data_IF_033383801073
#
_entry.id   IF_033383801073
#
_cell.length_a   1.000
_cell.length_b   1.000
_cell.length_c   1.000
_cell.angle_alpha   90.00
_cell.angle_beta   90.00
_cell.angle_gamma   90.00
#
_symmetry.space_group_name_H-M   'P 1'
#
loop_
_entity.id
_entity.type
_entity.pdbx_description
1 polymer ?
#
# COMPACT_ATOMS: atom_id res chain seq x y z
N UNK A 1 -7.96 -25.37 -4.09
CA UNK A 1 -8.98 -24.84 -4.84
C UNK A 1 -8.16 -23.27 -5.79
N UNK A 2 -8.49 -22.65 -5.15
CA UNK A 2 -8.13 -21.08 -5.35
C UNK A 2 -7.09 -21.09 -6.01
N UNK A 3 -5.71 -21.58 -5.33
CA UNK A 3 -4.08 -21.48 -6.22
C UNK A 3 -4.33 -22.11 -7.21
N UNK A 4 -4.93 -23.29 -7.71
CA UNK A 4 -5.30 -24.02 -8.91
C UNK A 4 -5.78 -23.32 -9.84
N UNK A 5 -6.98 -22.63 -9.31
CA UNK A 5 -7.68 -22.11 -10.38
C UNK A 5 -7.19 -20.40 -10.90
N UNK A 6 -6.63 -19.57 -10.04
CA UNK A 6 -5.62 -18.53 -10.13
C UNK A 6 -4.35 -19.08 -11.35
N UNK A 7 -3.29 -20.49 -11.23
CA UNK A 7 -2.19 -21.11 -11.49
C UNK A 7 -2.77 -21.15 -13.33
N UNK A 8 -4.66 -21.77 -13.50
CA UNK A 8 -4.93 -22.20 -14.53
C UNK A 8 -5.36 -20.89 -15.09
N UNK A 9 -5.73 -20.09 -14.63
CA UNK A 9 -5.77 -19.03 -15.17
C UNK A 9 -5.06 -17.88 -15.82
N UNK A 10 -3.92 -18.17 -14.95
CA UNK A 10 -2.43 -17.03 -15.22
C UNK A 10 -1.83 -17.84 -16.59
N UNK A 11 -2.03 -19.17 -17.06
CA UNK A 11 -1.43 -20.32 -17.87
C UNK A 11 -2.16 -20.45 -19.17
N UNK A 12 -3.33 -20.12 -18.89
CA UNK A 12 -4.72 -19.52 -20.05
C UNK A 12 -4.09 -18.20 -20.65
N UNK A 13 -4.09 -17.18 -19.68
CA UNK A 13 -3.86 -16.17 -20.26
C UNK A 13 -2.12 -15.93 -20.55
N UNK A 14 -1.73 -17.11 -21.04
CA UNK A 14 0.12 -16.41 -21.13
C UNK A 14 1.01 -16.01 -20.47
N UNK A 15 0.48 -15.36 -18.76
CA UNK A 15 1.10 -14.66 -18.08
C UNK A 15 2.18 -15.85 -16.88
N UNK A 16 3.17 -14.64 -17.19
CA UNK A 16 4.37 -15.69 -16.01
C UNK A 16 3.62 -14.72 -14.76
N UNK A 17 3.14 -15.50 -13.83
CA UNK A 17 3.28 -14.98 -12.39
C UNK A 17 4.04 -16.10 -11.51
N UNK A 18 4.48 -15.72 -10.16
CA UNK A 18 5.05 -16.46 -9.02
C UNK A 18 3.18 -16.65 -8.60
N UNK A 19 2.54 -17.71 -8.52
CA UNK A 19 1.54 -17.96 -7.60
C UNK A 19 1.66 -18.58 -6.34
N UNK A 20 1.99 -17.96 -5.01
CA UNK A 20 2.51 -18.72 -3.67
C UNK A 20 1.42 -18.48 -2.82
N UNK A 21 0.84 -19.55 -2.32
CA UNK A 21 0.01 -19.70 -1.22
C UNK A 21 0.83 -19.73 0.15
N UNK A 22 0.61 -18.45 0.83
CA UNK A 22 0.76 -18.15 2.18
C UNK A 22 1.06 -19.40 3.28
N UNK A 23 0.27 -20.06 3.35
CA UNK A 23 0.20 -21.42 4.35
C UNK A 23 1.56 -22.28 3.38
N UNK A 24 1.92 -22.48 2.52
CA UNK A 24 3.19 -23.14 1.59
C UNK A 24 3.90 -23.74 2.81
N UNK A 25 4.32 -24.72 3.08
CA UNK A 25 5.60 -25.61 4.05
C UNK A 25 6.70 -25.15 3.80
N UNK A 26 7.08 -24.51 2.47
CA UNK A 26 8.77 -24.54 1.93
C UNK A 26 8.97 -22.60 2.64
N UNK A 27 7.61 -22.45 2.55
CA UNK A 27 8.05 -20.67 3.03
C UNK A 27 7.67 -20.62 4.48
N UNK A 28 7.37 -21.52 5.49
CA UNK A 28 7.70 -21.84 6.85
C UNK A 28 9.32 -22.42 6.79
N UNK A 29 9.50 -23.19 6.31
CA UNK A 29 10.86 -23.69 5.81
C UNK A 29 12.54 -22.50 5.87
N UNK A 30 11.74 -21.55 4.88
CA UNK A 30 12.50 -20.39 4.41
C UNK A 30 12.72 -19.65 5.45
N UNK A 31 11.36 -19.06 6.14
CA UNK A 31 11.41 -18.36 7.55
C UNK A 31 12.27 -18.73 8.23
N UNK A 32 11.68 -19.61 8.93
CA UNK A 32 13.42 -20.54 10.25
C UNK A 32 14.17 -20.45 9.57
N UNK A 33 14.68 -20.71 8.72
CA UNK A 33 16.28 -21.13 8.14
C UNK A 33 16.90 -19.35 7.78
N UNK A 34 16.16 -18.28 7.55
CA UNK A 34 15.96 -17.20 7.64
C UNK A 34 16.32 -16.28 9.32
N UNK A 35 16.57 -16.98 9.95
CA UNK A 35 15.92 -16.78 11.36
C UNK A 35 14.92 -15.99 11.97
N UNK A 36 14.15 -15.90 10.80
CA UNK A 36 12.60 -14.61 11.07
C UNK A 36 11.56 -15.54 11.11
N UNK A 37 11.59 -15.93 12.40
CA UNK A 37 10.41 -16.86 13.21
C UNK A 37 9.10 -15.95 13.35
N UNK A 38 9.29 -14.86 13.44
CA UNK A 38 7.76 -13.77 13.99
C UNK A 38 7.05 -14.19 12.91
N UNK A 39 7.17 -14.55 11.87
CA UNK A 39 5.75 -14.61 10.89
C UNK A 39 4.89 -16.28 11.08
N UNK A 40 6.08 -17.07 11.92
CA UNK A 40 5.32 -18.38 12.46
C UNK A 40 4.47 -18.37 13.70
N UNK A 41 3.32 -19.21 12.95
CA UNK A 41 2.46 -19.58 14.58
C UNK A 41 3.02 -20.94 15.65
N UNK A 42 2.30 -21.06 16.22
CA UNK A 42 2.71 -22.14 17.44
C UNK A 42 2.52 -23.63 16.81
N UNK A 43 2.73 -23.70 15.16
CA UNK A 43 2.16 -24.97 14.53
C UNK A 43 3.47 -25.26 13.57
N UNK A 44 4.30 -23.75 13.51
CA UNK A 44 5.32 -24.08 12.67
C UNK A 44 4.67 -23.51 10.89
N UNK A 45 3.57 -22.67 11.48
CA UNK A 45 2.86 -22.39 9.47
C UNK A 45 3.24 -21.08 9.82
N UNK A 46 3.12 -20.24 8.56
CA UNK A 46 3.11 -19.08 8.47
C UNK A 46 1.41 -18.89 9.19
N UNK A 47 1.70 -17.04 9.97
CA UNK A 47 0.37 -17.06 10.24
C UNK A 47 -0.55 -16.71 9.20
N UNK A 48 -1.69 -16.61 9.53
CA UNK A 48 -2.82 -16.17 8.40
C UNK A 48 -2.95 -14.24 8.71
N UNK A 49 -2.93 -13.87 7.80
CA UNK A 49 -3.26 -12.10 7.70
C UNK A 49 -2.96 -11.25 6.35
N UNK A 50 -3.33 -10.23 6.21
CA UNK A 50 -2.73 -9.85 5.05
C UNK A 50 -1.48 -9.13 5.21
N UNK A 51 -1.04 -8.44 6.09
CA UNK A 51 0.33 -7.87 6.76
C UNK A 51 1.15 -9.03 6.60
N UNK A 52 1.33 -10.76 7.17
CA UNK A 52 2.03 -11.08 6.73
C UNK A 52 2.25 -12.00 5.35
N UNK A 53 1.41 -12.16 4.07
CA UNK A 53 1.37 -12.20 2.70
C UNK A 53 2.24 -11.05 2.38
N UNK A 54 1.94 -10.11 2.64
CA UNK A 54 2.56 -8.89 2.11
C UNK A 54 4.53 -8.56 2.59
N UNK A 55 4.95 -9.18 3.97
CA UNK A 55 6.12 -9.68 4.24
C UNK A 55 6.74 -10.49 3.35
N UNK A 56 6.13 -12.09 3.11
CA UNK A 56 6.55 -12.85 2.18
C UNK A 56 6.78 -12.22 1.32
N UNK A 57 5.44 -11.93 0.38
CA UNK A 57 5.68 -11.19 -0.93
C UNK A 57 7.48 -10.44 -1.45
N UNK A 58 7.30 -9.46 -0.18
CA UNK A 58 8.39 -8.72 0.03
C UNK A 58 9.93 -9.23 -0.22
N UNK A 59 9.70 -10.35 0.58
CA UNK A 59 10.99 -11.41 0.86
C UNK A 59 11.29 -12.00 -0.45
N UNK A 60 10.07 -12.56 -1.14
CA UNK A 60 10.24 -13.07 -2.78
C UNK A 60 10.87 -11.85 -3.52
N UNK A 61 10.36 -10.82 -3.37
CA UNK A 61 10.85 -9.95 -4.56
C UNK A 61 12.08 -9.30 -4.24
N UNK A 62 12.84 -9.30 -2.52
CA UNK A 62 13.72 -8.98 -2.31
C UNK A 62 14.80 -10.11 -3.09
N UNK A 63 14.60 -11.23 -3.02
CA UNK A 63 15.56 -12.36 -3.41
C UNK A 63 15.45 -12.28 -4.56
N UNK A 64 14.54 -12.21 -5.62
CA UNK A 64 14.47 -11.88 -6.73
C UNK A 64 15.27 -10.54 -7.75
N UNK A 65 15.76 -9.89 -6.81
CA UNK A 65 16.83 -8.49 -7.03
C UNK A 65 15.76 -7.31 -7.42
N UNK A 66 14.66 -7.42 -7.18
CA UNK A 66 13.47 -6.22 -7.58
C UNK A 66 13.88 -5.16 -6.56
N UNK A 67 13.74 -3.66 -6.88
CA UNK A 67 14.27 -2.94 -6.60
C UNK A 67 12.71 -1.86 -6.26
N UNK A 68 11.79 -2.24 -6.24
CA UNK A 68 10.12 -1.99 -6.10
C UNK A 68 9.42 -3.02 -5.50
N UNK A 69 8.18 -2.47 -4.37
CA UNK A 69 7.36 -3.78 -4.54
C UNK A 69 6.21 -3.00 -4.87
N UNK A 70 4.92 -3.30 -5.27
CA UNK A 70 3.87 -2.58 -4.95
C UNK A 70 2.78 -3.68 -4.73
N UNK A 71 1.47 -2.81 -4.02
CA UNK A 71 0.42 -4.40 -3.48
C UNK A 71 -0.75 -3.38 -4.00
N UNK A 72 -1.62 -4.32 -4.63
CA UNK A 72 -2.79 -3.93 -5.22
C UNK A 72 -3.75 -5.25 -4.54
N UNK A 73 -5.00 -4.92 -3.62
CA UNK A 73 -6.07 -5.79 -3.72
C UNK A 73 -6.57 -6.33 -4.43
N UNK A 74 -6.70 -7.30 -4.66
CA UNK A 74 -7.22 -8.61 -5.84
C UNK A 74 -8.96 -8.51 -5.84
N UNK A 75 -9.63 -7.78 -4.73
CA UNK A 75 -10.81 -7.31 -5.14
C UNK A 75 -11.52 -6.01 -6.04
N UNK A 76 -10.60 -5.52 -6.39
CA UNK A 76 -10.84 -4.31 -7.35
C UNK A 76 -11.37 -4.70 -8.54
N UNK A 77 -12.46 -4.41 -8.92
CA UNK A 77 -13.24 -4.43 -10.53
C UNK A 77 -13.29 -3.60 -11.09
N UNK A 78 -12.67 -3.17 -11.07
CA UNK A 78 -12.23 -2.11 -12.53
C UNK A 78 -10.78 -2.26 -12.53
N UNK A 79 -10.81 -2.92 -13.87
CA UNK A 79 -9.18 -3.14 -14.38
C UNK A 79 -8.79 -2.30 -14.86
N UNK A 80 -8.99 -0.97 -15.08
CA UNK A 80 -8.86 0.36 -15.62
C UNK A 80 -7.91 1.14 -14.60
N UNK A 81 -8.71 1.01 -13.28
CA UNK A 81 -7.69 1.20 -11.76
C UNK A 81 -6.58 0.77 -11.65
N UNK A 82 -6.32 -1.33 -11.83
CA UNK A 82 -5.29 -1.52 -11.35
C UNK A 82 -4.17 -0.97 -12.19
N UNK A 83 -4.29 -0.90 -13.59
CA UNK A 83 -3.40 -0.87 -14.60
C UNK A 83 -3.12 1.08 -14.10
N UNK A 84 -3.93 1.91 -13.55
CA UNK A 84 -3.80 3.27 -13.13
C UNK A 84 -2.52 3.25 -12.47
N UNK A 85 -2.88 2.73 -11.00
CA UNK A 85 -1.92 2.43 -9.83
C UNK A 85 -0.53 1.52 -10.12
N UNK A 86 -0.64 0.92 -10.96
CA UNK A 86 1.04 0.84 -11.52
C UNK A 86 1.71 1.43 -12.29
N UNK A 87 0.89 2.57 -13.06
CA UNK A 87 1.66 3.57 -13.62
C UNK A 87 1.51 5.09 -12.34
N UNK A 88 0.65 4.86 -11.93
CA UNK A 88 0.88 5.85 -10.51
C UNK A 88 2.17 5.65 -9.47
N UNK A 89 2.44 4.67 -9.53
CA UNK A 89 3.30 3.99 -8.64
C UNK A 89 4.88 4.15 -9.48
N UNK A 90 5.28 4.28 -10.82
CA UNK A 90 5.99 3.97 -11.53
C UNK A 90 5.94 5.95 -11.68
N UNK A 91 5.04 6.90 -11.43
CA UNK A 91 5.35 7.71 -12.12
C UNK A 91 5.80 9.14 -10.14
N UNK A 92 4.89 8.30 -9.26
CA UNK A 92 5.65 9.00 -7.74
C UNK A 92 7.38 8.30 -7.65
N UNK A 93 7.55 7.24 -7.66
CA UNK A 93 9.27 6.68 -8.10
C UNK A 93 9.98 7.53 -9.02
N UNK A 94 9.25 7.87 -10.03
CA UNK A 94 10.33 8.74 -11.22
C UNK A 94 10.90 10.00 -10.84
N UNK A 95 10.04 10.76 -9.39
CA UNK A 95 9.52 12.15 -9.16
C UNK A 95 10.40 11.85 -7.89
N UNK A 96 11.01 10.70 -7.04
CA UNK A 96 11.51 10.79 -5.67
C UNK A 96 12.92 10.55 -6.07
N UNK A 97 13.39 11.80 -5.50
CA UNK A 97 15.29 11.75 -5.03
C UNK A 97 15.62 10.93 -3.90
N UNK A 98 15.05 10.40 -3.44
CA UNK A 98 15.13 9.43 -2.60
C UNK A 98 15.14 7.96 -2.80
N UNK A 99 16.26 7.08 -2.36
CA UNK A 99 16.12 5.73 -1.95
C UNK A 99 15.17 5.13 -1.28
N UNK A 100 14.90 6.05 -0.48
CA UNK A 100 13.38 5.68 0.04
C UNK A 100 12.10 6.15 0.18
N UNK A 101 11.58 5.88 -0.68
CA UNK A 101 10.25 6.21 -1.18
C UNK A 101 9.12 4.90 -1.13
N UNK A 102 8.05 6.29 -0.62
CA UNK A 102 6.77 5.38 -0.80
C UNK A 102 5.53 5.84 -1.26
N UNK A 103 5.18 4.83 -2.08
CA UNK A 103 3.97 5.84 -3.30
C UNK A 103 2.76 5.22 -2.92
N UNK A 104 1.60 5.88 -2.21
CA UNK A 104 0.29 5.50 -1.86
C UNK A 104 -1.08 5.86 -2.71
N UNK A 105 -1.81 4.50 -3.20
CA UNK A 105 -3.08 5.73 -3.76
C UNK A 105 -3.68 5.99 -3.00
N UNK A 106 -4.07 7.72 -3.21
CA UNK A 106 -5.61 8.18 -2.88
C UNK A 106 -6.94 8.10 -4.17
N UNK A 107 -7.71 7.47 -3.39
CA UNK A 107 -8.77 7.16 -4.64
C UNK A 107 -9.35 8.16 -4.73
N UNK A 108 -9.49 8.51 -6.22
CA UNK A 108 -10.83 9.77 -6.31
C UNK A 108 -12.14 9.07 -6.02
N UNK A 109 -12.48 8.51 -5.88
CA UNK A 109 -14.07 8.10 -6.00
C UNK A 109 -14.11 6.68 -5.75
N UNK A 110 -14.95 6.07 -4.20
CA UNK A 110 -15.17 4.95 -4.01
C UNK A 110 -16.74 4.95 -4.06
N UNK A 111 -17.26 4.70 -5.54
CA UNK A 111 -18.61 4.12 -5.22
C UNK A 111 -19.16 3.16 -4.95
N UNK A 112 -20.60 3.00 -4.19
CA UNK A 112 -21.29 2.13 -3.54
C UNK A 112 -22.88 1.95 -4.15
N UNK A 113 -23.23 1.00 -3.96
CA UNK A 113 -24.24 0.43 -4.94
C UNK A 113 -25.08 0.33 -3.20
N UNK A 114 -26.27 0.84 -2.88
CA UNK A 114 -26.99 0.71 -1.58
C UNK A 114 -28.62 0.90 -1.80
N UNK A 115 -29.38 -0.59 -1.88
CA UNK A 115 -30.74 -0.29 -2.12
C UNK A 115 -30.83 0.34 -3.39
N UNK A 116 -30.00 0.02 -4.85
CA UNK A 116 -30.40 -0.02 -5.72
C UNK A 116 -29.93 1.74 -6.41
N UNK A 117 -29.24 2.10 -5.47
CA UNK A 117 -29.08 3.49 -5.47
C UNK A 117 -26.93 3.72 -5.31
N UNK A 118 -26.74 4.77 -6.67
CA UNK A 118 -25.29 4.85 -6.25
C UNK A 118 -25.04 5.83 -5.66
N UNK A 119 -24.13 5.87 -4.45
CA UNK A 119 -23.83 6.72 -3.78
C UNK A 119 -22.19 6.38 -3.66
N UNK A 120 -21.66 8.33 -4.12
CA UNK A 120 -20.11 8.40 -4.28
C UNK A 120 -19.38 9.10 -3.35
N UNK A 121 -18.89 8.54 -2.79
CA UNK A 121 -18.07 8.41 -1.34
C UNK A 121 -16.07 8.69 -1.84
N UNK A 122 -15.53 9.66 -1.38
CA UNK A 122 -14.23 9.64 -1.62
C UNK A 122 -13.43 8.67 -1.50
N UNK A 123 -13.69 8.55 0.07
CA UNK A 123 -13.05 8.15 1.43
C UNK A 123 -13.79 6.64 1.82
N UNK A 124 -13.35 5.59 2.37
CA UNK A 124 -13.93 4.66 3.41
C UNK A 124 -14.15 5.08 4.71
N UNK A 125 -15.01 4.59 5.27
CA UNK A 125 -15.35 5.29 6.64
C UNK A 125 -14.18 4.79 7.48
N UNK A 126 -13.52 3.58 7.70
CA UNK A 126 -12.01 3.51 8.42
C UNK A 126 -11.00 4.58 7.75
N UNK A 127 -10.83 4.61 6.70
CA UNK A 127 -9.64 5.86 6.08
C UNK A 127 -9.84 7.18 6.61
N UNK A 128 -11.30 7.51 6.47
CA UNK A 128 -11.41 9.09 7.44
C UNK A 128 -10.79 9.41 8.94
N UNK A 129 -11.58 8.49 9.26
CA UNK A 129 -10.90 8.13 10.57
C UNK A 129 -9.38 7.70 11.17
N UNK A 130 -8.72 7.42 10.07
CA UNK A 130 -7.10 6.81 10.31
C UNK A 130 -7.08 8.05 10.42
N UNK A 131 -6.96 8.90 8.79
CA UNK A 131 -6.49 9.83 8.67
C UNK A 131 -6.20 11.03 9.72
N UNK A 132 -7.77 10.88 10.23
CA UNK A 132 -7.81 12.52 11.19
C UNK A 132 -6.95 12.19 12.13
N UNK A 133 -6.55 11.18 12.68
CA UNK A 133 -5.86 10.41 13.77
C UNK A 133 -4.37 10.63 13.25
N UNK A 134 -3.91 10.03 12.44
CA UNK A 134 -2.76 10.13 12.02
C UNK A 134 -2.70 11.99 11.89
N UNK A 135 -2.77 12.42 11.36
CA UNK A 135 -3.03 13.93 11.23
C UNK A 135 -3.05 14.59 12.33
N UNK A 136 -3.56 14.35 13.41
CA UNK A 136 -3.57 14.71 14.56
C UNK A 136 -2.10 14.11 15.29
N UNK A 137 -1.84 13.00 15.12
CA UNK A 137 -0.28 13.07 15.83
C UNK A 137 0.46 13.68 15.16
N UNK A 138 0.74 14.23 13.82
CA UNK A 138 1.57 14.86 12.98
C UNK A 138 1.64 16.40 14.13
N UNK A 139 0.13 16.85 13.77
CA UNK A 139 -0.38 18.04 14.68
C UNK A 139 0.30 18.37 15.99
N UNK A 140 0.33 17.62 17.08
CA UNK A 140 1.27 17.55 18.05
C UNK A 140 2.13 17.98 18.17
N UNK A 141 3.43 16.89 16.89
CA UNK A 141 4.60 17.50 16.85
C UNK A 141 5.03 18.67 16.15
N UNK A 142 3.90 18.82 15.31
CA UNK A 142 4.91 20.58 14.70
C UNK A 142 3.88 21.59 14.75
N UNK A 143 3.13 21.16 15.80
CA UNK A 143 2.42 22.61 16.81
C UNK A 143 1.06 23.59 15.55
N UNK A 144 0.91 23.08 14.90
CA UNK A 144 -0.30 23.20 14.04
C UNK A 144 -1.14 21.97 13.55
N UNK A 145 -2.43 22.01 13.23
CA UNK A 145 -3.31 21.25 12.86
C UNK A 145 -2.97 20.97 11.21
N UNK A 146 -2.96 19.61 10.68
CA UNK A 146 -2.57 19.27 9.19
C UNK A 146 -3.62 18.49 8.55
N UNK A 147 -3.81 18.26 7.40
CA UNK A 147 -4.47 17.28 6.31
C UNK A 147 -3.73 16.26 5.56
N UNK A 148 -2.60 16.71 6.21
CA UNK A 148 -1.58 16.25 4.89
C UNK A 148 -2.00 14.04 4.60
N UNK A 149 -1.76 13.65 5.50
CA UNK A 149 -2.12 12.05 5.19
C UNK A 149 -3.80 12.01 4.92
N UNK A 150 -4.09 11.56 3.74
CA UNK A 150 -5.01 11.05 2.97
C UNK A 150 -5.08 9.14 2.62
N UNK A 151 -4.25 9.21 2.93
CA UNK A 151 -4.09 7.03 2.48
C UNK A 151 -3.62 6.82 4.06
N UNK A 152 -4.24 7.00 4.90
CA UNK A 152 -3.86 6.51 6.15
C UNK A 152 -3.79 4.47 5.91
N UNK A 153 -5.04 4.28 5.71
CA UNK A 153 -5.39 2.61 5.05
C UNK A 153 -5.39 2.28 3.67
N UNK A 154 -4.89 2.81 3.01
CA UNK A 154 -4.57 2.69 1.63
C UNK A 154 -3.85 1.33 1.28
N UNK A 155 -4.67 0.17 0.83
CA UNK A 155 -4.26 -1.20 0.78
C UNK A 155 -2.98 -1.03 -0.99
N UNK A 156 -3.44 -0.03 -1.82
CA UNK A 156 -3.05 0.33 -3.16
C UNK A 156 -1.61 1.03 -2.35
N UNK A 157 -0.42 0.40 -2.41
CA UNK A 157 0.45 1.48 -2.19
C UNK A 157 1.96 0.55 -2.47
N UNK A 158 3.19 1.24 -2.96
CA UNK A 158 4.17 0.74 -3.46
C UNK A 158 5.36 1.72 -2.72
N UNK A 159 6.66 0.65 -2.62
CA UNK A 159 7.64 1.16 -1.87
C UNK A 159 8.98 0.91 -2.47
N UNK A 160 9.99 1.17 -2.34
CA UNK A 160 11.18 0.85 -2.99
C UNK A 160 12.15 -0.36 -2.05
N UNK A 161 12.54 -0.88 -2.38
CA UNK A 161 12.92 -2.05 -1.30
C UNK A 161 14.08 -2.09 -0.32
N UNK A 162 15.20 -0.77 -0.44
CA UNK A 162 15.63 0.02 0.57
C UNK A 162 14.35 0.46 1.27
N UNK A 163 13.40 1.13 1.46
CA UNK A 163 12.29 1.53 2.63
C UNK A 163 11.93 -0.24 3.12
N UNK A 164 11.24 -0.72 2.14
CA UNK A 164 10.43 -1.99 2.54
C UNK A 164 11.16 -3.02 3.72
N UNK A 165 13.08 -3.04 3.17
CA UNK A 165 13.30 -3.24 4.12
C UNK A 165 13.80 -3.19 5.55
N UNK A 166 13.69 -1.48 5.58
CA UNK A 166 13.83 -0.69 6.75
C UNK A 166 12.73 -0.63 7.71
N UNK A 167 11.35 -1.38 7.16
CA UNK A 167 9.97 -0.62 8.20
C UNK A 167 10.67 -2.04 9.31
N UNK A 168 9.60 -1.74 10.17
CA UNK A 168 9.02 -2.96 11.06
C UNK A 168 7.41 -2.53 10.43
N UNK A 169 6.74 -3.88 11.06
CA UNK A 169 5.43 -3.89 10.27
C UNK A 169 4.28 -4.65 11.21
N UNK A 170 3.30 -4.34 11.36
CA UNK A 170 2.34 -4.76 12.00
C UNK A 170 1.44 -5.92 11.24
N UNK A 171 1.01 -6.86 11.88
CA UNK A 171 -0.50 -7.47 11.50
C UNK A 171 -1.54 -7.30 11.11
N UNK A 172 -2.03 -8.30 10.24
CA UNK A 172 -3.47 -8.01 9.89
C UNK A 172 -3.43 -6.12 9.12
N UNK A 173 -5.11 -5.91 8.88
CA UNK A 173 -5.29 -4.20 8.87
C UNK A 173 -4.61 -3.22 9.12
N UNK A 174 -3.62 -4.00 10.54
CA UNK A 174 -2.86 -2.24 10.77
C UNK A 174 -1.47 -1.68 10.31
N UNK A 175 -0.73 -2.75 9.21
CA UNK A 175 0.26 -2.81 8.41
C UNK A 175 -0.34 -1.37 7.80
N UNK A 176 -0.96 -0.95 7.12
CA UNK A 176 -0.71 0.29 6.16
C UNK A 176 -0.37 1.62 6.99
N UNK A 177 -1.56 1.77 8.17
CA UNK A 177 -1.37 2.89 9.38
C UNK A 177 -0.21 2.92 9.82
N UNK A 178 0.47 1.56 10.00
CA UNK A 178 2.04 1.21 10.76
C UNK A 178 2.95 1.72 9.87
N UNK A 179 3.12 1.93 8.68
CA UNK A 179 3.84 2.58 8.37
C UNK A 179 4.33 3.62 8.22
N UNK A 180 3.28 4.85 7.93
CA UNK A 180 2.99 5.81 8.83
C UNK A 180 3.82 6.45 10.14
N UNK A 181 3.18 5.49 11.05
CA UNK A 181 3.61 5.36 12.48
C UNK A 181 5.01 4.96 12.31
N UNK A 182 5.44 3.74 11.90
CA UNK A 182 6.77 3.62 11.92
C UNK A 182 7.95 4.73 11.82
N UNK A 183 7.24 4.78 10.12
CA UNK A 183 8.40 6.11 9.52
C UNK A 183 8.60 6.93 10.50
N UNK A 184 7.72 7.65 11.24
CA UNK A 184 8.46 8.77 12.48
C UNK A 184 8.81 8.21 13.62
N UNK A 185 8.47 7.05 14.39
CA UNK A 185 9.27 6.64 15.25
C UNK A 185 10.94 6.73 15.00
N UNK A 186 11.11 5.61 14.03
CA UNK A 186 12.12 5.13 13.22
C UNK A 186 13.23 6.68 12.84
N UNK A 187 12.58 7.23 11.89
CA UNK A 187 12.92 8.44 11.29
C UNK A 187 12.94 9.95 11.37
N UNK A 188 11.76 9.80 12.22
CA UNK A 188 11.47 11.23 12.30
C UNK A 188 12.44 12.17 13.56
N UNK A 189 12.99 11.35 14.14
CA UNK A 189 14.24 12.30 14.93
C UNK A 189 13.28 12.30 16.59
N UNK A 190 12.10 11.92 16.50
CA UNK A 190 11.05 12.12 17.83
C UNK A 190 11.94 11.50 19.20
N UNK A 191 12.11 10.09 18.65
CA UNK A 191 12.77 8.61 19.92
C UNK A 191 14.49 8.63 20.19
N UNK A 192 14.77 9.74 19.08
CA UNK A 192 16.55 9.91 19.16
C UNK A 192 16.43 8.89 18.59
N UNK A 193 18.35 9.06 17.91
CA UNK A 193 18.79 8.48 17.15
C UNK A 193 18.22 7.39 16.10
N UNK A 194 17.82 8.02 14.52
CA UNK A 194 17.41 7.76 13.46
C UNK A 194 19.44 7.66 13.30
N UNK A 195 19.30 6.38 12.32
CA UNK A 195 20.61 6.15 11.52
C UNK A 195 20.43 7.25 10.89
N UNK A 196 22.01 8.05 11.12
CA UNK A 196 22.25 9.58 10.14
C UNK A 196 22.35 9.36 8.90
N UNK A 197 22.47 8.27 8.30
CA UNK A 197 22.29 7.85 6.72
C UNK A 197 20.91 8.31 6.29
N UNK A 198 19.86 7.70 6.63
CA UNK A 198 18.60 8.08 6.35
C UNK A 198 18.20 8.62 6.83
N UNK A 199 18.23 9.58 7.77
CA UNK A 199 18.24 11.63 8.21
C UNK A 199 18.68 12.46 7.00
N UNK A 200 19.96 12.13 6.20
CA UNK A 200 20.51 12.57 5.03
C UNK A 200 19.61 12.49 4.36
N UNK A 201 19.08 11.38 3.56
CA UNK A 201 18.59 10.72 2.35
C UNK A 201 17.35 11.24 2.51
N UNK A 202 16.57 11.30 3.39
CA UNK A 202 14.86 11.81 3.57
C UNK A 202 14.60 10.09 3.35
N UNK A 203 12.72 10.31 3.67
CA UNK A 203 11.98 9.38 3.50
C UNK A 203 11.19 9.96 3.00
N UNK A 204 10.46 10.00 1.43
CA UNK A 204 9.55 10.34 0.43
C UNK A 204 8.20 9.44 0.67
N UNK A 205 7.28 10.08 0.81
CA UNK A 205 6.01 9.64 0.79
C UNK A 205 5.23 10.59 -0.44
N UNK A 206 5.18 10.00 -1.61
CA UNK A 206 3.78 10.32 -2.20
C UNK A 206 2.24 10.31 -2.03
N UNK A 207 1.37 10.71 -2.09
CA UNK A 207 -0.09 10.37 -2.31
C UNK A 207 -0.75 10.72 -3.47
N UNK A 208 -0.75 10.38 -4.04
CA UNK A 208 -0.99 10.12 -5.71
C UNK A 208 -2.54 10.18 -5.73
N UNK A 209 -3.65 11.09 -6.16
CA UNK A 209 -5.15 10.70 -6.59
C UNK A 209 -5.37 10.29 -7.88
N UNK A 210 -6.24 8.69 -7.63
CA UNK A 210 -6.44 8.10 -8.92
C UNK A 210 -7.25 8.45 -9.95
N UNK A 211 -7.59 8.87 -10.95
CA UNK A 211 -8.91 8.72 -11.86
C UNK A 211 -10.36 7.93 -12.01
N UNK A 212 -9.61 6.85 -11.68
CA UNK A 212 -10.41 5.57 -12.20
C UNK A 212 -11.30 5.61 -10.83
N UNK A 213 -12.66 4.70 -10.37
CA UNK A 213 -12.81 4.69 -9.42
C UNK A 213 -12.70 3.17 -8.67
N UNK A 214 -12.82 3.39 -7.58
CA UNK A 214 -12.02 2.49 -6.49
C UNK A 214 -13.09 1.18 -6.31
N UNK A 215 -13.75 0.59 -7.22
CA UNK A 215 -14.66 -0.13 -6.71
C UNK A 215 -14.50 -1.85 -6.57
N UNK A 216 -14.98 -1.85 -4.98
CA UNK A 216 -14.73 -3.16 -4.61
C UNK A 216 -16.29 -3.96 -4.19
N UNK A 217 -16.10 -5.46 -3.73
CA UNK A 217 -17.58 -5.83 -2.83
C UNK A 217 -17.62 -5.12 -1.71
N UNK A 218 -19.21 -4.71 -1.06
CA UNK A 218 -19.00 -3.86 -0.10
C UNK A 218 -18.99 -4.87 1.36
N UNK A 219 -17.93 -4.65 1.79
CA UNK A 219 -17.46 -5.68 2.91
C UNK A 219 -18.31 -5.03 4.19
N UNK A 220 -19.02 -5.90 5.43
CA UNK A 220 -19.80 -6.12 5.95
C UNK A 220 -19.24 -5.07 7.15
N UNK A 221 -20.20 -4.43 8.55
CA UNK A 221 -19.86 -3.62 9.33
C UNK A 221 -18.79 -4.17 10.43
N UNK A 222 -18.17 -5.07 10.40
CA UNK A 222 -17.78 -5.96 11.27
C UNK A 222 -16.16 -6.16 10.88
N UNK A 223 -15.95 -5.93 9.39
CA UNK A 223 -14.91 -5.82 8.76
C UNK A 223 -14.44 -4.49 8.98
N UNK A 224 -15.10 -3.17 8.83
CA UNK A 224 -15.23 -1.78 9.32
C UNK A 224 -14.46 -1.72 10.55
N UNK A 225 -15.23 -2.05 11.10
CA UNK A 225 -14.90 -2.04 12.93
C UNK A 225 -13.13 -2.56 12.89
N UNK A 226 -13.34 -3.76 12.83
CA UNK A 226 -12.03 -4.56 12.82
C UNK A 226 -10.79 -3.64 12.44
N UNK A 227 -10.97 -3.00 10.82
CA UNK A 227 -9.82 -2.17 10.30
C UNK A 227 -9.73 -1.12 11.40
N UNK A 228 -11.10 -0.78 11.35
CA UNK A 228 -10.78 0.83 12.27
C UNK A 228 -10.28 0.61 13.66
N UNK A 229 -10.48 -0.28 13.95
CA UNK A 229 -10.32 -0.82 15.55
C UNK A 229 -8.26 -1.52 16.20
N UNK A 230 -7.96 -1.90 14.78
CA UNK A 230 -6.49 -2.63 14.40
C UNK A 230 -5.60 -0.70 13.67
N UNK A 231 -6.02 0.04 12.89
CA UNK A 231 -5.45 0.96 12.51
C UNK A 231 -5.42 2.52 14.35
N UNK A 232 -6.69 2.13 15.16
CA UNK A 232 -6.33 2.65 16.08
C UNK A 232 -5.55 1.74 16.83
N UNK A 233 -5.11 0.84 17.28
CA UNK A 233 -4.79 0.09 18.19
C UNK A 233 -2.93 0.16 18.24
N UNK A 234 -2.86 0.34 16.90
CA UNK A 234 -1.10 0.75 16.05
C UNK A 234 -0.71 1.85 16.74
N UNK A 235 -1.86 3.15 16.71
CA UNK A 235 -1.03 4.55 17.09
C UNK A 235 -1.39 4.96 18.22
N UNK A 236 -2.05 3.99 19.20
CA UNK A 236 -2.03 4.38 20.76
C UNK A 236 -1.19 3.24 21.53
N UNK A 237 -0.42 2.51 20.30
CA UNK A 237 0.57 1.89 21.29
C UNK A 237 1.94 2.42 20.85
N UNK A 238 1.73 3.34 20.13
CA UNK A 238 2.92 3.98 19.61
C UNK A 238 3.65 4.41 20.54
N UNK A 239 5.28 4.41 20.60
CA UNK A 239 5.79 5.41 21.85
C UNK A 239 5.58 6.68 21.56
N UNK A 240 5.33 7.31 20.19
CA UNK A 240 5.04 8.64 19.86
C UNK A 240 3.89 9.19 19.81
N UNK A 241 2.74 8.39 19.99
CA UNK A 241 1.71 8.90 20.65
C UNK A 241 1.85 9.30 21.74
N UNK A 242 1.12 10.68 21.80
CA UNK A 242 0.74 12.16 23.17
C UNK A 242 -0.33 11.30 24.04
N UNK A 243 -0.29 11.46 25.25
CA UNK A 243 -1.22 11.36 25.95
C UNK A 243 -2.58 11.57 26.14
N UNK A 244 -2.71 12.86 25.36
CA UNK A 244 -3.84 13.48 24.99
C UNK A 244 -5.03 12.93 23.92
N UNK A 245 -3.68 12.55 22.89
CA UNK A 245 -4.02 11.85 21.74
C UNK A 245 -4.78 10.31 21.94
N UNK A 246 -4.24 9.88 23.19
CA UNK A 246 -4.48 8.60 23.69
C UNK A 246 -5.79 8.50 24.23
N UNK A 247 -6.06 9.56 24.56
CA UNK A 247 -7.35 9.49 25.52
C UNK A 247 -8.48 10.45 25.00
N UNK A 248 -8.06 10.74 23.64
CA UNK A 248 -8.88 11.33 22.41
C UNK A 248 -9.34 9.96 21.65
N UNK A 249 -8.47 8.63 21.27
CA UNK A 249 -8.42 7.95 20.24
C UNK A 249 -9.56 6.89 21.21
N UNK A 250 -9.46 6.78 22.52
CA UNK A 250 -9.79 5.92 23.49
C UNK A 250 -11.48 6.60 23.30
N UNK A 251 -11.97 7.54 23.89
CA UNK A 251 -13.27 8.45 23.56
C UNK A 251 -14.18 8.17 22.63
N UNK A 252 -13.33 8.20 21.36
CA UNK A 252 -13.84 8.19 19.75
C UNK A 252 -14.01 6.42 19.99
N UNK A 253 -12.94 5.66 20.22
CA UNK A 253 -13.90 4.57 19.97
C UNK A 253 -14.96 4.01 20.56
N UNK A 254 -14.80 4.51 21.90
CA UNK A 254 -16.00 4.22 22.80
C UNK A 254 -17.31 5.08 22.06
N UNK A 255 -17.68 6.42 21.69
CA UNK A 255 -18.52 6.97 20.86
C UNK A 255 -18.89 6.44 19.59
N UNK A 256 -18.00 5.83 19.42
CA UNK A 256 -18.24 4.64 17.72
C UNK A 256 -19.00 3.37 17.56
N UNK A 257 -18.64 3.00 19.33
CA UNK A 257 -19.58 1.69 19.37
C UNK A 257 -18.08 0.68 19.02
N UNK A 258 -16.88 1.01 18.85
CA UNK A 258 -15.77 0.14 18.50
C UNK A 258 -15.40 -0.28 19.65
N UNK A 259 -15.75 0.12 21.16
CA UNK A 259 -15.24 -0.83 22.48
C UNK A 259 -16.10 -0.54 23.31
N UNK A 260 -16.45 -1.13 23.62
CA UNK A 260 -17.01 -1.13 25.41
C UNK A 260 -16.68 -0.56 26.26
N UNK A 261 -17.65 0.11 27.36
CA UNK A 261 -17.05 1.72 27.99
C UNK A 261 -15.70 0.94 29.08
N UNK A 262 -15.76 -0.05 29.20
CA UNK A 262 -14.66 -0.92 29.80
C UNK A 262 -13.85 -1.85 29.42
N UNK A 263 -14.03 -1.68 28.15
CA UNK A 263 -12.74 -2.38 27.36
C UNK A 263 -11.69 -1.21 27.34
N UNK A 264 -10.44 -1.82 27.31
CA UNK A 264 -9.18 -1.51 27.30
C UNK A 264 -8.99 -2.05 25.46
N UNK A 265 -8.45 -0.74 24.84
CA UNK A 265 -7.63 -0.90 23.60
C UNK A 265 -6.40 -2.12 24.15
N UNK A 266 -6.50 -3.36 23.14
CA UNK A 266 -5.49 -4.36 23.95
C UNK A 266 -4.22 -4.21 22.66
N UNK A 267 -3.48 -5.31 23.16
CA UNK A 267 -2.24 -5.18 22.60
C UNK A 267 -2.30 -6.62 21.76
N UNK A 268 -3.44 -6.70 20.77
CA UNK A 268 -4.05 -7.53 20.13
C UNK A 268 -2.83 -7.86 18.91
N UNK A 269 -2.13 -7.04 18.30
CA UNK A 269 -1.03 -7.04 17.57
C UNK A 269 0.37 -7.49 17.63
N UNK A 270 0.75 -8.18 16.03
CA UNK A 270 1.60 -8.77 16.44
C UNK A 270 2.88 -7.67 15.68
N UNK A 271 3.61 -7.17 15.97
CA UNK A 271 5.42 -6.50 15.28
C UNK A 271 6.24 -7.94 14.46
N UNK A 272 6.26 -7.27 13.52
CA UNK A 272 7.07 -7.55 12.99
C UNK A 272 8.33 -6.65 12.63
N UNK A 273 10.09 -7.12 13.68
CA UNK A 273 11.09 -6.36 12.92
C UNK A 273 11.42 -6.22 11.41
N UNK A 274 12.31 -5.23 11.17
CA UNK A 274 12.35 -4.96 9.79
C UNK A 274 13.50 -6.09 9.21
N UNK A 275 12.62 -6.31 7.82
CA UNK A 275 12.85 -7.69 6.87
C UNK A 275 14.64 -7.87 7.01
N UNK A 276 15.40 -6.60 7.16
CA UNK A 276 17.27 -6.18 7.09
C UNK A 276 17.06 -7.01 7.80
N UNK A 277 16.64 -7.57 8.92
CA UNK A 277 17.23 -8.70 10.22
C UNK A 277 17.48 -10.42 9.78
N UNK A 278 16.61 -10.35 8.78
CA UNK A 278 16.57 -11.72 8.20
C UNK A 278 17.66 -12.55 7.27
N UNK A 279 18.42 -12.93 7.73
CA UNK A 279 19.19 -13.76 6.73
C UNK A 279 18.64 -14.09 5.13
N UNK A 280 18.41 -13.01 4.43
CA UNK A 280 18.11 -13.29 3.06
C UNK A 280 18.71 -14.17 1.82
N UNK A 281 20.18 -14.80 2.43
CA UNK A 281 20.67 -15.44 1.47
C UNK A 281 20.23 -17.25 1.83
N UNK A 282 20.31 -17.70 3.09
CA UNK A 282 19.03 -18.70 3.90
C UNK A 282 17.77 -18.84 3.37
N UNK A 283 16.97 -17.60 3.30
CA UNK A 283 15.82 -17.61 3.00
C UNK A 283 16.13 -18.41 1.82
N UNK A 284 16.23 -17.38 0.53
CA UNK A 284 16.70 -18.01 -0.83
C UNK A 284 16.95 -19.06 -0.81
N UNK A 285 18.27 -19.92 -0.03
CA UNK A 285 18.82 -21.29 -0.03
C UNK A 285 17.50 -22.09 0.15
N UNK A 286 16.74 -22.43 1.46
CA UNK A 286 15.93 -22.84 2.10
C UNK A 286 14.69 -23.07 1.08
N UNK A 287 14.05 -22.04 0.30
CA UNK A 287 13.51 -22.06 -1.17
C UNK A 287 14.02 -23.29 -1.76
N UNK A 288 15.07 -23.33 -2.17
CA UNK A 288 15.46 -24.67 -3.05
C UNK A 288 15.46 -23.89 -4.77
N UNK A 289 16.23 -24.64 -5.69
CA UNK A 289 16.00 -24.11 -6.98
C UNK A 289 15.18 -24.88 -7.98
N UNK A 290 14.37 -24.99 -7.35
CA UNK A 290 12.98 -25.91 -8.24
C UNK A 290 11.91 -25.11 -8.99
N UNK A 291 10.97 -24.61 -8.29
CA UNK A 291 9.68 -23.67 -8.63
C UNK A 291 10.31 -22.26 -8.36
N UNK A 292 10.78 -21.59 -7.88
CA UNK A 292 10.72 -20.66 -7.24
C UNK A 292 12.33 -20.28 -7.87
N UNK A 293 12.90 -20.76 -8.54
CA UNK A 293 14.15 -20.09 -9.12
C UNK A 293 13.88 -19.69 -10.60
N UNK A 294 13.15 -21.05 -11.32
CA UNK A 294 13.13 -21.05 -12.68
C UNK A 294 12.09 -19.44 -12.84
N UNK A 295 11.22 -18.67 -12.09
CA UNK A 295 11.18 -17.67 -12.28
C UNK A 295 11.59 -16.32 -12.43
N UNK A 296 12.68 -16.81 -11.20
CA UNK A 296 13.67 -15.81 -10.77
C UNK A 296 15.03 -15.24 -11.92
N UNK A 297 15.38 -16.94 -12.62
CA UNK A 297 16.14 -16.63 -13.92
C UNK A 297 16.13 -16.42 -15.26
N UNK A 298 14.89 -15.95 -16.11
CA UNK A 298 14.22 -15.37 -16.87
C UNK A 298 14.84 -14.54 -16.96
N UNK A 299 15.96 -14.61 -18.17
CA UNK A 299 16.47 -13.10 -18.48
C UNK A 299 15.34 -12.26 -19.42
N UNK A 300 14.86 -11.34 -18.21
CA UNK A 300 13.93 -9.75 -19.01
C UNK A 300 15.21 -9.37 -20.50
N UNK A 301 16.01 -9.78 -20.63
CA UNK A 301 16.33 -9.40 -22.15
C UNK A 301 15.39 -9.58 -23.24
N UNK A 302 14.81 -11.03 -23.14
CA UNK A 302 13.94 -11.43 -23.46
C UNK A 302 12.51 -10.16 -23.79
N UNK A 303 12.59 -9.66 -23.20
CA UNK A 303 11.60 -8.57 -23.18
C UNK A 303 12.05 -7.20 -23.63
N UNK A 304 12.67 -7.24 -24.86
CA UNK A 304 12.78 -5.71 -25.93
C UNK A 304 11.31 -5.61 -25.47
N UNK A 305 10.76 -4.44 -24.97
CA UNK A 305 9.77 -3.67 -25.22
C UNK A 305 10.75 -3.39 -26.72
N UNK A 306 10.27 -3.95 -27.93
CA UNK A 306 10.03 -3.08 -29.39
C UNK A 306 9.36 -1.08 -29.31
N UNK A 307 10.38 -0.37 -28.72
CA UNK A 307 9.56 1.06 -28.58
C UNK A 307 9.29 0.68 -30.06
N UNK A 308 7.54 0.15 -30.25
CA UNK A 308 7.16 1.04 -31.33
C UNK A 308 7.70 2.05 -31.76
N UNK A 309 7.83 2.34 -32.83
CA UNK A 309 8.28 3.61 -33.77
C UNK A 309 7.21 4.83 -33.27
N UNK A 310 7.49 5.52 -33.06
CA UNK A 310 5.99 6.68 -33.20
C UNK A 310 5.94 7.09 -34.21
N UNK A 311 4.65 6.76 -34.24
CA UNK A 311 4.13 7.02 -35.71
C UNK A 311 4.05 7.79 -36.06
N UNK A 312 4.96 8.59 -37.13
CA UNK A 312 4.72 10.05 -37.37
C UNK A 312 3.97 10.87 -37.49
N UNK A 313 4.21 12.11 -36.39
CA UNK A 313 3.15 12.66 -35.95
C UNK A 313 2.78 13.53 -36.83
N UNK A 314 1.58 13.16 -37.50
CA UNK A 314 0.92 13.41 -39.16
C UNK A 314 0.96 15.01 -38.99
N UNK A 315 1.89 15.74 -39.60
CA UNK A 315 1.89 17.55 -40.13
C UNK A 315 0.37 17.54 -40.59
N UNK A 316 -0.34 17.83 -40.09
CA UNK A 316 -1.84 18.57 -39.78
C UNK A 316 -2.35 19.79 -39.20
N UNK A 317 -1.34 20.48 -39.18
CA UNK A 317 -1.30 21.64 -38.56
C UNK A 317 -0.26 23.00 -39.35
N UNK A 318 -0.20 22.72 -40.46
CA UNK A 318 0.42 23.56 -41.50
C UNK A 318 -0.60 24.05 -42.12
N UNK A 319 -2.06 24.29 -41.62
CA UNK A 319 -2.85 25.16 -42.42
C UNK A 319 -4.39 25.76 -41.61
N UNK A 320 -3.57 26.50 -40.85
CA UNK A 320 -4.85 27.52 -40.42
C UNK A 320 -4.13 28.71 -39.78
N UNK A 321 -3.36 29.39 -40.44
CA UNK A 321 -2.76 30.48 -40.91
C UNK A 321 -2.80 31.43 -41.97
N UNK A 322 -4.04 31.77 -42.40
CA UNK A 322 -4.62 32.85 -43.59
C UNK A 322 -5.70 32.69 -43.37
N UNK A 323 -5.57 34.00 -43.22
CA UNK A 323 -6.97 35.07 -43.35
C UNK A 323 -8.27 34.92 -42.94
N UNK A 324 -9.13 35.50 -42.26
CA UNK A 324 -10.33 35.77 -42.02
C UNK A 324 -11.44 35.98 -40.95
N UNK A 325 -11.20 37.09 -40.50
CA UNK A 325 -12.25 38.35 -40.16
C UNK A 325 -13.15 37.58 -39.73
N UNK A 326 -14.13 37.81 -38.05
CA UNK A 326 -15.08 37.41 -37.11
C UNK A 326 -15.71 38.00 -37.68
N UNK A 327 -17.44 37.65 -38.41
CA UNK A 327 -18.64 38.16 -38.32
C UNK A 327 -19.32 38.54 -37.14
N UNK A 328 -19.26 40.00 -37.11
CA UNK A 328 -20.02 40.65 -35.73
C UNK A 328 -21.43 40.03 -36.37
N UNK A 329 -22.11 39.96 -34.87
CA UNK A 329 -23.79 40.07 -34.67
C UNK A 329 -24.49 38.74 -34.34
N UNK A 330 -25.25 39.31 -33.14
CA UNK A 330 -26.01 37.70 -33.19
C UNK A 330 -26.13 37.54 -31.55
N UNK A 331 -26.92 39.17 -31.14
CA UNK A 331 -27.60 38.91 -29.68
C UNK A 331 -28.58 37.93 -29.85
N UNK A 332 -28.67 37.13 -28.81
CA UNK A 332 -30.54 36.50 -28.88
C UNK A 332 -30.53 36.39 -27.47
N UNK A 333 -30.99 36.99 -27.28
CA UNK A 333 -32.31 37.20 -25.55
C UNK A 333 -32.77 36.45 -25.13
N UNK A 334 -32.30 35.78 -23.64
CA UNK A 334 -33.23 35.10 -22.74
C UNK A 334 -34.73 34.42 -23.25
N UNK A 335 -35.10 33.71 -22.70
CA UNK A 335 -36.53 33.16 -22.49
C UNK A 335 -36.37 32.06 -21.62
#
# INVERSE_FOLDING_TARGET
LEKDAIEHAARFMGRDCLIVHQKDPKLAEACEAAGYRHLMDDKGKVKDGKAEGMLLSTMLAYICGKQYIGFIDSDNYFPGAVLEYVQEYGAGFAMSRSRYAMVRISWHSKPKIVESNLFFAKRGRASEHTNRILNRLIGYYTGYGTEIIKTGNAGEHAMTMDLAMQLDYSSGYSIEPYHYVNTIEKFGGILGNPTARIQRERIEYYQIESRNPHLHEVKGDEHVKDMSRAAMEVIYNSPICPVPLKENIMEDLYNRKLLKKDEKLGQSLNYYPALRTADMKKFAAALGNQEYGRLFQRDLSAYKVEAKEKAPIRETEKARDASGSLPKDGMLEAK
#
